data_IF_905754306779
#
_entry.id   IF_905754306779
#
_cell.length_a   1.000
_cell.length_b   1.000
_cell.length_c   1.000
_cell.angle_alpha   90.00
_cell.angle_beta   90.00
_cell.angle_gamma   90.00
#
_symmetry.space_group_name_H-M   'P 1'
#
loop_
_entity.id
_entity.type
_entity.pdbx_description
1 polymer ?
#
# COMPACT_ATOMS: atom_id res chain seq x y z
N UNK A 1 2.60 11.65 23.00
CA UNK A 1 1.48 10.99 23.86
C UNK A 1 0.64 9.92 22.46
N UNK A 2 0.52 10.65 21.23
CA UNK A 2 0.08 9.18 20.30
C UNK A 2 1.53 8.50 19.96
N UNK A 3 2.09 9.15 19.27
CA UNK A 3 3.24 8.38 18.62
C UNK A 3 3.63 7.01 19.94
N UNK A 4 3.70 7.22 21.28
CA UNK A 4 4.22 6.06 22.06
C UNK A 4 3.11 4.72 22.54
N UNK A 5 1.91 5.43 21.44
CA UNK A 5 1.12 3.83 21.55
C UNK A 5 0.97 2.66 20.69
N UNK A 6 1.99 3.51 19.37
CA UNK A 6 1.94 2.40 18.58
C UNK A 6 2.71 0.87 18.56
N UNK A 7 2.39 -0.02 18.01
CA UNK A 7 3.15 -1.14 18.09
C UNK A 7 2.49 -2.11 17.44
N UNK A 8 2.49 -4.03 17.73
CA UNK A 8 2.03 -4.64 17.02
C UNK A 8 0.38 -4.96 16.60
N UNK A 9 -0.55 -4.01 17.44
CA UNK A 9 -1.74 -4.10 16.80
C UNK A 9 -2.32 -3.37 15.62
N UNK A 10 -1.10 -1.84 15.48
CA UNK A 10 -1.05 -1.36 14.16
C UNK A 10 -0.57 -1.84 13.23
N UNK A 11 0.51 -2.56 13.12
CA UNK A 11 0.69 -3.43 12.15
C UNK A 11 0.29 -4.45 11.61
N UNK A 12 -0.44 -5.42 13.02
CA UNK A 12 -2.12 -6.33 12.29
C UNK A 12 -2.84 -5.59 11.67
N UNK A 13 -3.26 -4.22 12.27
CA UNK A 13 -4.58 -3.64 11.13
C UNK A 13 -3.84 -3.52 9.94
N UNK A 14 -2.85 -2.84 9.66
CA UNK A 14 -2.04 -2.38 8.20
C UNK A 14 -1.93 -3.85 7.50
N UNK A 15 -1.06 -5.02 8.12
CA UNK A 15 -1.37 -6.16 7.36
C UNK A 15 -3.22 -6.54 7.24
N UNK A 16 -3.93 -6.13 7.89
CA UNK A 16 -5.36 -6.67 7.39
C UNK A 16 -5.40 -6.05 5.92
N UNK A 17 -5.73 -4.29 6.52
CA UNK A 17 -5.95 -3.37 5.01
C UNK A 17 -5.32 -3.64 3.64
N UNK A 18 -4.16 -4.37 3.75
CA UNK A 18 -2.88 -4.61 2.66
C UNK A 18 -3.52 -5.93 2.45
N UNK A 19 -3.96 -6.80 2.83
CA UNK A 19 -5.37 -8.07 2.29
C UNK A 19 -6.52 -8.19 1.95
N UNK A 20 -6.89 -6.80 2.29
CA UNK A 20 -8.08 -6.37 1.53
C UNK A 20 -7.66 -5.40 0.30
N UNK A 21 -7.06 -4.59 0.74
CA UNK A 21 -6.58 -4.12 -0.99
C UNK A 21 -5.90 -4.41 -1.65
N UNK A 22 -5.01 -5.63 -1.76
CA UNK A 22 -4.60 -6.81 -2.32
C UNK A 22 -5.55 -7.89 -3.06
N UNK A 23 -6.77 -8.12 -2.08
CA UNK A 23 -7.51 -8.91 -2.82
C UNK A 23 -8.96 -8.07 -3.87
N UNK A 24 -9.10 -7.13 -3.46
CA UNK A 24 -9.96 -6.14 -4.06
C UNK A 24 -8.99 -6.01 -5.74
N UNK A 25 -7.69 -5.66 -5.28
CA UNK A 25 -6.98 -5.42 -6.71
C UNK A 25 -6.98 -6.96 -7.67
N UNK A 26 -6.85 -7.90 -6.87
CA UNK A 26 -6.47 -8.84 -7.37
C UNK A 26 -8.07 -9.75 -8.39
N UNK A 27 -8.84 -9.48 -6.81
CA UNK A 27 -10.12 -9.85 -8.28
C UNK A 27 -10.95 -8.82 -9.22
N UNK A 28 -10.69 -7.30 -9.30
CA UNK A 28 -11.03 -6.92 -9.97
C UNK A 28 -9.85 -7.45 -11.36
N UNK A 29 -8.33 -7.33 -11.12
CA UNK A 29 -7.97 -7.66 -12.46
C UNK A 29 -8.31 -9.11 -13.15
N UNK A 30 -9.11 -10.01 -12.40
CA UNK A 30 -9.10 -11.12 -12.89
C UNK A 30 -10.77 -11.39 -13.41
N UNK A 31 -11.71 -10.09 -12.94
CA UNK A 31 -12.81 -10.19 -13.53
C UNK A 31 -12.95 -9.10 -14.52
N UNK A 32 -12.08 -7.79 -15.22
CA UNK A 32 -12.18 -7.16 -16.05
C UNK A 32 -12.26 -7.57 -17.26
N UNK A 33 -11.86 -8.53 -17.58
CA UNK A 33 -11.31 -9.17 -19.29
C UNK A 33 -12.58 -9.65 -20.00
N UNK A 34 -13.84 -9.80 -19.72
CA UNK A 34 -15.08 -10.08 -20.33
C UNK A 34 -15.74 -9.42 -20.85
N UNK A 35 -16.14 -8.08 -19.81
CA UNK A 35 -17.01 -7.07 -19.75
C UNK A 35 -17.14 -5.96 -19.32
N UNK A 36 -17.39 -4.32 -19.78
CA UNK A 36 -17.53 -3.25 -19.03
C UNK A 36 -18.38 -4.22 -17.45
N UNK A 37 -17.25 -4.49 -16.19
CA UNK A 37 -18.18 -4.76 -15.37
C UNK A 37 -17.35 -3.78 -14.28
N UNK A 38 -19.04 -3.43 -14.02
CA UNK A 38 -18.62 -2.16 -12.60
C UNK A 38 -18.29 -2.89 -11.02
N UNK A 39 -17.88 -3.91 -10.97
CA UNK A 39 -17.48 -4.97 -9.78
C UNK A 39 -15.94 -4.53 -9.72
N UNK A 40 -15.39 -4.94 -11.64
CA UNK A 40 -13.76 -4.34 -11.37
C UNK A 40 -13.59 -3.12 -11.79
N UNK A 41 -14.09 -2.90 -11.75
CA UNK A 41 -13.70 -1.14 -12.16
C UNK A 41 -13.50 -0.48 -10.08
N UNK A 42 -14.91 -0.74 -9.60
CA UNK A 42 -14.52 -0.88 -8.60
C UNK A 42 -14.19 -1.08 -7.11
N UNK A 43 -13.59 -2.35 -7.64
CA UNK A 43 -12.61 -3.17 -6.80
C UNK A 43 -11.46 -2.22 -7.00
N UNK A 44 -10.62 -2.31 -8.59
CA UNK A 44 -9.42 -2.07 -9.28
C UNK A 44 -9.36 -0.28 -8.63
N UNK A 45 -10.24 0.53 -8.32
CA UNK A 45 -10.58 1.71 -7.65
C UNK A 45 -10.39 1.56 -6.35
N UNK A 46 -11.12 1.02 -5.83
CA UNK A 46 -10.52 1.03 -4.31
C UNK A 46 -9.50 0.50 -4.01
N UNK A 47 -8.68 -0.73 -4.53
CA UNK A 47 -7.31 -1.39 -4.46
C UNK A 47 -6.25 -0.45 -4.63
N UNK A 48 -6.53 0.61 -5.65
CA UNK A 48 -5.18 1.33 -5.87
C UNK A 48 -5.94 3.07 -5.05
N UNK A 49 -6.76 3.23 -4.47
CA UNK A 49 -6.64 4.44 -4.13
C UNK A 49 -6.53 3.97 -2.23
N UNK A 50 -6.80 2.99 -1.84
CA UNK A 50 -6.10 2.66 -0.73
C UNK A 50 -4.67 2.16 -0.71
N UNK A 51 -3.92 1.89 -1.40
CA UNK A 51 -2.63 1.48 -2.09
C UNK A 51 -1.85 3.12 -1.49
N UNK A 52 -2.56 3.89 -2.53
CA UNK A 52 -2.13 5.67 -2.24
C UNK A 52 -2.31 5.79 -0.82
N UNK A 53 -3.64 5.93 -0.62
CA UNK A 53 -4.06 7.05 0.60
C UNK A 53 -3.70 6.08 2.01
N UNK A 54 -3.60 5.40 2.05
CA UNK A 54 -3.47 4.06 3.27
C UNK A 54 -2.44 3.89 3.15
N UNK A 55 -1.70 2.70 2.39
CA UNK A 55 -0.70 2.26 2.74
C UNK A 55 0.92 2.67 2.42
N UNK A 56 0.90 3.52 1.26
CA UNK A 56 1.85 4.24 1.06
C UNK A 56 1.95 5.76 1.70
N UNK A 57 0.95 6.42 1.31
CA UNK A 57 0.91 7.99 2.39
C UNK A 57 1.89 7.25 3.62
N UNK A 58 1.30 7.03 4.62
CA UNK A 58 1.45 6.25 5.75
C UNK A 58 2.60 5.53 5.75
N UNK A 59 2.81 4.58 5.66
CA UNK A 59 4.52 4.26 5.10
C UNK A 59 5.45 5.39 5.01
N UNK A 60 5.48 6.10 3.45
CA UNK A 60 6.48 6.49 3.19
C UNK A 60 6.42 8.24 4.25
N UNK A 61 5.41 8.54 4.99
CA UNK A 61 6.05 9.50 5.96
C UNK A 61 6.18 9.15 7.39
N UNK A 62 6.64 7.64 7.39
CA UNK A 62 7.28 6.76 8.80
C UNK A 62 6.30 6.61 9.73
N UNK A 63 5.13 6.18 9.57
CA UNK A 63 3.76 5.69 10.26
C UNK A 63 4.04 4.83 11.08
N UNK A 64 4.91 3.57 10.35
CA UNK A 64 5.46 2.53 10.98
C UNK A 64 7.13 1.94 11.05
N UNK A 65 7.86 3.12 11.21
CA UNK A 65 9.22 2.89 10.91
C UNK A 65 9.41 2.23 12.49
N UNK A 66 9.03 2.51 13.38
CA UNK A 66 9.33 1.90 14.94
C UNK A 66 8.60 1.11 15.45
N UNK A 67 7.42 0.32 14.89
CA UNK A 67 6.68 -0.63 15.35
C UNK A 67 6.76 -2.12 14.38
N UNK A 68 7.08 -1.43 13.03
CA UNK A 68 6.98 -3.08 11.94
C UNK A 68 8.57 -3.42 12.24
N UNK A 69 9.55 -3.37 12.93
CA UNK A 69 10.44 -4.06 13.10
C UNK A 69 11.31 -3.85 11.25
N UNK A 70 11.39 -2.55 10.60
CA UNK A 70 11.85 -2.67 9.55
C UNK A 70 10.88 -2.92 8.22
N UNK A 71 10.02 -3.87 8.24
CA UNK A 71 8.90 -4.02 7.38
C UNK A 71 8.04 -2.99 6.65
N UNK A 72 7.71 -2.32 7.00
CA UNK A 72 7.23 -0.85 6.42
C UNK A 72 7.99 0.23 7.04
N UNK A 73 9.25 0.19 6.21
CA UNK A 73 9.57 1.56 6.81
C UNK A 73 9.94 2.51 5.55
N UNK A 74 9.85 3.74 5.65
CA UNK A 74 9.98 5.11 4.85
C UNK A 74 11.13 4.92 3.67
N UNK A 75 11.96 4.54 4.14
CA UNK A 75 13.47 4.65 3.27
C UNK A 75 13.24 3.33 2.14
N UNK A 76 12.35 1.73 2.58
CA UNK A 76 12.42 0.69 1.91
C UNK A 76 11.52 0.23 1.26
N UNK A 77 10.31 1.09 1.23
CA UNK A 77 8.90 0.68 1.09
C UNK A 77 9.51 1.17 -0.45
N UNK A 78 8.63 -0.16 -1.48
CA UNK A 78 8.69 -0.12 -3.01
C UNK A 78 10.08 0.13 -3.44
N UNK A 79 11.10 0.53 -3.07
CA UNK A 79 12.34 0.68 -3.46
C UNK A 79 13.50 -0.82 -3.49
N UNK A 80 14.59 -0.24 -3.87
CA UNK A 80 15.73 -1.07 -3.64
C UNK A 80 15.93 -2.65 -4.82
N UNK A 81 14.36 -3.58 -4.51
CA UNK A 81 14.42 -4.26 -5.59
C UNK A 81 13.10 -4.72 -6.20
N UNK A 82 13.02 -4.94 -7.54
CA UNK A 82 11.70 -5.12 -8.39
C UNK A 82 10.74 -6.02 -7.53
N UNK A 83 11.22 -6.96 -6.55
CA UNK A 83 10.45 -7.99 -4.99
C UNK A 83 9.67 -6.56 -4.67
N UNK A 84 10.48 -6.05 -3.85
CA UNK A 84 9.70 -4.85 -3.13
C UNK A 84 9.20 -3.91 -4.33
N UNK A 85 9.34 -3.29 -5.18
CA UNK A 85 8.53 -2.65 -6.27
C UNK A 85 7.50 -3.38 -6.52
N UNK A 86 7.14 -4.60 -6.64
CA UNK A 86 5.99 -5.38 -7.07
C UNK A 86 5.04 -5.34 -5.67
N UNK A 87 5.67 -5.75 -4.50
CA UNK A 87 4.73 -6.37 -3.68
C UNK A 87 4.36 -4.80 -2.34
N UNK A 88 4.61 -4.23 -2.72
CA UNK A 88 5.09 -2.49 -1.61
C UNK A 88 4.02 -1.62 -2.53
N UNK A 89 4.42 -1.51 -3.71
CA UNK A 89 4.57 -0.45 -4.47
C UNK A 89 3.97 -1.04 -6.11
N UNK A 90 3.21 -1.88 -6.64
CA UNK A 90 2.94 -2.06 -8.03
C UNK A 90 2.06 -0.97 -8.46
N UNK A 91 2.68 0.16 -9.16
CA UNK A 91 2.02 1.20 -9.67
C UNK A 91 2.85 1.92 -10.37
N UNK A 92 2.24 2.90 -11.53
CA UNK A 92 2.79 3.53 -12.59
C UNK A 92 4.00 4.42 -12.09
N UNK A 93 3.54 5.01 -10.99
CA UNK A 93 4.66 6.18 -10.66
C UNK A 93 5.79 5.55 -9.73
N UNK A 94 6.50 6.08 -10.19
CA UNK A 94 7.66 5.62 -8.75
C UNK A 94 7.74 6.22 -7.38
N UNK A 95 8.39 5.19 -6.25
CA UNK A 95 7.89 5.89 -5.13
C UNK A 95 8.92 6.74 -4.53
N UNK A 96 10.26 7.18 -5.04
CA UNK A 96 10.84 7.87 -5.27
C UNK A 96 10.65 9.58 -5.92
N UNK A 97 9.73 9.07 -7.19
CA UNK A 97 8.61 10.60 -7.52
C UNK A 97 8.00 11.28 -6.27
N UNK A 98 7.10 10.61 -5.80
CA UNK A 98 6.12 10.46 -4.52
C UNK A 98 6.93 11.39 -3.33
N UNK A 99 8.03 10.51 -3.03
CA UNK A 99 9.11 11.29 -1.89
C UNK A 99 9.40 12.75 -2.45
N UNK A 100 9.64 12.80 -3.38
CA UNK A 100 10.19 14.20 -4.31
C UNK A 100 8.52 15.66 -3.98
N UNK A 101 7.66 14.94 -4.70
CA UNK A 101 6.30 15.98 -4.97
C UNK A 101 5.48 15.76 -3.93
N UNK A 102 5.46 14.81 -2.87
CA UNK A 102 4.21 14.87 -1.95
C UNK A 102 4.94 15.14 -0.36
N UNK A 103 6.47 14.28 -0.30
CA UNK A 103 6.85 14.48 0.92
C UNK A 103 7.93 15.90 1.56
#
# INVERSE_FOLDING_TARGET
>A
LARDQQGPADVAHLNKIICWSRASTLIGLATMWYSINPISIFLLSLGTMTRWTIVAHHVCHGGFDKCSGGTYSRFKFGVGSLARRCTDWLDWMLVEAWNVEHN
#
